data_IF_177320329858
#
_entry.id   IF_177320329858
#
_cell.length_a   1.000
_cell.length_b   1.000
_cell.length_c   1.000
_cell.angle_alpha   90.00
_cell.angle_beta   90.00
_cell.angle_gamma   90.00
#
_symmetry.space_group_name_H-M   'P 1'
#
loop_
_entity.id
_entity.type
_entity.pdbx_description
1 polymer ?
#
# COMPACT_ATOMS: atom_id res chain seq x y z
N UNK A 1 -3.40 4.51 -9.19
CA UNK A 1 -3.31 3.38 -8.59
C UNK A 1 -2.31 2.27 -8.59
N UNK A 2 -1.56 2.28 -7.58
CA UNK A 2 -0.51 1.29 -7.90
C UNK A 2 0.01 1.00 -6.64
N UNK A 3 1.00 -0.38 -6.59
CA UNK A 3 1.98 -0.42 -5.42
C UNK A 3 3.46 -0.19 -5.89
N UNK A 4 4.46 1.16 -5.13
CA UNK A 4 5.53 0.91 -5.25
C UNK A 4 6.84 -0.60 -5.26
N UNK A 5 5.90 -1.37 -5.01
CA UNK A 5 6.66 -2.64 -4.49
C UNK A 5 6.32 -3.38 -2.66
N UNK A 6 6.38 -4.30 -2.47
CA UNK A 6 6.56 -5.23 -1.42
C UNK A 6 7.09 -6.01 -0.90
N UNK A 7 7.08 -6.54 0.30
CA UNK A 7 8.22 -7.58 0.38
C UNK A 7 7.24 -8.83 1.59
N UNK A 8 7.52 -9.98 1.32
CA UNK A 8 6.65 -11.22 2.35
C UNK A 8 7.82 -12.16 2.64
N UNK A 9 7.94 -12.51 4.23
CA UNK A 9 8.89 -13.81 4.36
C UNK A 9 7.82 -14.66 5.27
N UNK A 10 7.65 -15.65 4.89
CA UNK A 10 6.85 -17.04 5.74
C UNK A 10 7.78 -18.19 5.92
N UNK A 11 9.15 -17.65 5.84
CA UNK A 11 9.95 -18.80 5.81
C UNK A 11 9.98 -19.05 7.88
N UNK A 12 10.23 -20.14 8.41
CA UNK A 12 10.31 -20.98 9.64
C UNK A 12 11.16 -20.76 10.13
N UNK A 13 12.63 -19.88 9.57
CA UNK A 13 14.03 -19.05 9.93
C UNK A 13 13.79 -18.24 11.06
N UNK A 14 12.90 -17.29 10.53
CA UNK A 14 12.84 -15.82 10.69
C UNK A 14 11.02 -15.45 11.15
N UNK A 15 10.61 -14.25 11.63
CA UNK A 15 9.55 -13.98 11.91
C UNK A 15 8.79 -13.96 10.35
N UNK A 16 7.44 -14.42 10.02
CA UNK A 16 6.43 -14.23 9.09
C UNK A 16 5.76 -12.79 9.28
N UNK A 17 6.63 -11.79 8.21
CA UNK A 17 5.78 -10.24 8.06
C UNK A 17 5.81 -10.09 6.45
N UNK A 18 5.10 -9.02 5.89
CA UNK A 18 5.08 -8.67 5.16
C UNK A 18 4.89 -6.98 5.25
N UNK A 19 5.30 -6.20 3.95
CA UNK A 19 5.71 -4.98 4.03
C UNK A 19 4.45 -4.34 2.82
N UNK A 20 4.15 -3.36 2.20
CA UNK A 20 3.36 -3.01 1.23
C UNK A 20 3.97 -1.29 1.50
N UNK A 21 4.56 -0.66 0.12
CA UNK A 21 4.62 0.19 -0.03
C UNK A 21 3.58 1.09 -1.14
N UNK A 22 2.87 1.49 -0.84
CA UNK A 22 1.26 1.97 -1.36
C UNK A 22 1.85 3.70 -1.92
N UNK A 23 1.95 3.70 -3.51
CA UNK A 23 2.09 5.01 -4.50
C UNK A 23 1.30 5.95 -3.57
N UNK A 24 -0.16 5.67 -3.35
CA UNK A 24 -1.06 6.97 -3.03
C UNK A 24 -1.71 6.29 -2.14
N UNK A 25 -1.99 7.14 -0.53
CA UNK A 25 -2.59 7.29 0.50
C UNK A 25 -3.57 8.03 0.77
N UNK A 26 -4.54 7.97 1.01
CA UNK A 26 -5.80 9.58 1.64
C UNK A 26 -5.86 9.16 3.05
N UNK A 27 -6.19 9.68 3.84
CA UNK A 27 -6.87 10.17 5.05
C UNK A 27 -8.43 10.40 4.42
N UNK A 28 -9.46 10.29 4.88
CA UNK A 28 -11.07 9.90 4.38
C UNK A 28 -11.33 10.02 5.70
N UNK A 29 -12.37 11.66 5.89
CA UNK A 29 -13.11 11.85 6.73
C UNK A 29 -14.13 10.89 6.88
N UNK A 30 -15.18 9.95 7.26
CA UNK A 30 -15.67 9.38 7.34
C UNK A 30 -16.91 9.96 7.80
N UNK A 31 -17.39 11.13 7.73
CA UNK A 31 -18.63 11.95 8.04
C UNK A 31 -18.95 12.92 6.66
N UNK A 32 -17.85 13.23 6.69
CA UNK A 32 -17.58 14.18 5.30
C UNK A 32 -17.14 14.06 3.77
N UNK A 33 -16.10 12.43 3.89
CA UNK A 33 -15.87 12.22 2.80
C UNK A 33 -14.65 12.94 2.17
N UNK A 34 -14.44 13.74 3.22
CA UNK A 34 -12.94 14.94 2.87
C UNK A 34 -11.70 13.69 2.65
N UNK A 35 -10.89 13.97 1.68
CA UNK A 35 -9.85 13.14 1.24
C UNK A 35 -8.59 14.44 2.19
N UNK A 36 -7.04 13.78 2.29
CA UNK A 36 -6.31 14.18 2.56
C UNK A 36 -5.26 13.51 2.34
N UNK A 37 -4.13 13.89 1.50
CA UNK A 37 -3.53 13.20 1.13
C UNK A 37 -2.25 13.13 2.30
N UNK A 38 -1.86 11.86 2.78
CA UNK A 38 -0.51 11.12 3.20
C UNK A 38 0.25 10.55 2.32
N UNK A 39 1.52 10.89 3.05
CA UNK A 39 2.99 10.68 2.05
C UNK A 39 3.70 9.73 2.76
N UNK A 40 4.74 9.36 1.94
CA UNK A 40 6.08 8.47 3.23
C UNK A 40 5.24 7.60 4.19
N UNK A 41 4.29 6.15 3.76
CA UNK A 41 3.95 5.86 4.38
C UNK A 41 3.94 4.23 4.32
N UNK A 42 3.92 3.11 4.73
CA UNK A 42 4.05 2.09 4.38
C UNK A 42 3.16 1.07 5.46
N UNK A 43 2.69 -0.22 4.92
CA UNK A 43 1.63 -0.91 6.04
C UNK A 43 2.63 -2.14 5.82
N UNK A 44 2.68 -2.59 7.21
CA UNK A 44 3.56 -3.88 7.50
C UNK A 44 2.70 -4.52 8.79
N UNK A 45 2.67 -5.85 8.88
CA UNK A 45 1.94 -6.75 9.76
C UNK A 45 2.26 -8.49 9.62
N UNK A 46 1.72 -9.57 10.37
CA UNK A 46 1.68 -10.55 10.12
C UNK A 46 0.72 -11.03 8.51
N UNK A 47 1.59 -11.92 7.81
CA UNK A 47 -0.16 -12.41 6.92
C UNK A 47 -1.16 -12.56 7.27
N UNK A 48 -1.11 -14.13 8.24
CA UNK A 48 -2.44 -14.11 9.15
C UNK A 48 -3.23 -13.20 9.58
N UNK A 49 -2.62 -12.16 10.49
CA UNK A 49 -3.23 -11.49 11.24
C UNK A 49 -3.98 -10.01 10.47
N UNK A 50 -3.07 -9.48 9.20
CA UNK A 50 -4.04 -8.43 8.49
C UNK A 50 -5.37 -9.66 7.63
N UNK A 51 -4.93 -10.69 7.36
CA UNK A 51 -6.03 -11.23 6.40
C UNK A 51 -7.61 -11.24 7.64
N UNK A 52 -7.31 -11.72 8.76
CA UNK A 52 -7.98 -12.28 9.73
C UNK A 52 -8.72 -10.09 10.12
N UNK A 53 -8.35 -9.29 9.37
CA UNK A 53 -8.70 -7.70 9.92
C UNK A 53 -9.53 -7.73 9.03
N UNK A 54 -9.49 -8.48 8.02
CA UNK A 54 -10.81 -7.91 6.43
C UNK A 54 -12.42 -8.05 6.88
N UNK A 55 -13.28 -7.19 6.73
CA UNK A 55 -14.41 -6.79 6.97
C UNK A 55 -15.35 -6.89 6.21
N UNK A 56 -14.73 -6.34 5.09
CA UNK A 56 -15.72 -6.00 4.16
C UNK A 56 -14.75 -6.35 2.47
N UNK A 57 -15.68 -7.26 1.91
CA UNK A 57 -14.88 -6.97 0.32
C UNK A 57 -16.17 -6.49 -1.30
N UNK A 58 -15.37 -5.70 -1.76
CA UNK A 58 -15.70 -5.14 -2.44
C UNK A 58 -16.18 -5.80 -3.92
N UNK A 59 -16.79 -5.63 -4.44
CA UNK A 59 -17.76 -5.99 -6.04
C UNK A 59 -16.87 -5.74 -7.76
N UNK A 60 -16.34 -4.62 -7.31
CA UNK A 60 -15.26 -4.32 -8.35
C UNK A 60 -13.98 -5.66 -8.47
N UNK A 61 -13.77 -6.30 -9.65
CA UNK A 61 -12.32 -6.24 -9.78
C UNK A 61 -11.36 -5.13 -10.37
N UNK A 62 -10.22 -5.50 -9.81
CA UNK A 62 -9.31 -4.64 -10.78
C UNK A 62 -8.01 -5.83 -11.45
N UNK A 63 -7.70 -5.26 -11.82
CA UNK A 63 -5.98 -5.82 -12.15
C UNK A 63 -5.34 -5.30 -12.48
N UNK A 64 -3.77 -6.04 -11.54
CA UNK A 64 -2.59 -5.41 -11.79
C UNK A 64 -1.66 -6.18 -12.78
N UNK A 65 -1.17 -5.36 -13.47
CA UNK A 65 -0.22 -6.50 -14.54
C UNK A 65 1.09 -5.55 -14.07
N UNK A 66 1.76 -6.51 -13.15
CA UNK A 66 3.19 -6.08 -12.63
C UNK A 66 4.35 -6.70 -12.97
N UNK A 67 5.25 -6.83 -12.39
CA UNK A 67 7.29 -7.73 -12.32
C UNK A 67 6.58 -8.14 -10.67
N UNK A 68 6.85 -9.59 -10.22
CA UNK A 68 7.87 -9.87 -9.26
C UNK A 68 9.00 -10.20 -9.42
N UNK A 69 9.56 -9.33 -8.34
CA UNK A 69 10.67 -9.75 -7.90
C UNK A 69 11.25 -10.19 -6.85
N UNK A 70 13.09 -11.28 -7.46
CA UNK A 70 13.55 -11.55 -6.57
C UNK A 70 15.01 -11.48 -6.84
N UNK A 71 15.84 -12.54 -6.14
CA UNK A 71 17.23 -12.83 -6.22
C UNK A 71 17.31 -13.33 -7.50
N UNK A 72 16.15 -14.15 -8.23
CA UNK A 72 16.68 -14.73 -9.38
C UNK A 72 16.16 -14.14 -10.40
N UNK A 73 15.73 -12.96 -10.09
CA UNK A 73 15.31 -11.71 -11.53
C UNK A 73 13.79 -11.69 -11.06
N UNK A 74 13.35 -10.90 -12.25
CA UNK A 74 11.66 -9.98 -12.65
C UNK A 74 11.24 -11.03 -13.26
N UNK A 75 10.22 -11.57 -13.29
CA UNK A 75 8.79 -12.28 -13.75
C UNK A 75 6.99 -11.35 -13.92
N UNK A 76 6.82 -11.60 -15.04
CA UNK A 76 5.51 -10.48 -15.36
C UNK A 76 4.46 -11.45 -14.55
N UNK A 77 4.14 -10.83 -13.78
CA UNK A 77 2.83 -11.66 -13.08
C UNK A 77 1.47 -10.58 -13.15
N UNK A 78 0.38 -11.23 -12.67
CA UNK A 78 -0.92 -10.23 -12.89
C UNK A 78 -1.85 -10.79 -11.55
N UNK A 79 -1.98 -9.83 -11.13
CA UNK A 79 -3.01 -9.86 -9.53
C UNK A 79 -3.95 -9.56 -10.01
N UNK A 80 -5.38 -9.96 -9.66
CA UNK A 80 -6.60 -10.03 -9.99
C UNK A 80 -7.71 -9.74 -8.23
N UNK A 81 -7.49 -8.67 -7.74
CA UNK A 81 -8.37 -8.44 -6.68
C UNK A 81 -9.20 -7.85 -6.45
N UNK A 82 -10.53 -7.66 -6.09
CA UNK A 82 -11.24 -6.86 -5.17
C UNK A 82 -10.81 -5.80 -4.21
N UNK A 83 -11.35 -4.38 -4.26
CA UNK A 83 -10.78 -3.53 -3.20
C UNK A 83 -11.66 -4.32 -1.42
N UNK A 84 -10.46 -4.72 -0.80
CA UNK A 84 -11.15 -4.64 0.46
C UNK A 84 -10.79 -3.75 1.40
N UNK A 85 -11.92 -3.92 2.59
CA UNK A 85 -11.39 -3.24 3.81
C UNK A 85 -11.54 -3.57 5.05
N UNK A 86 -10.64 -3.60 5.25
CA UNK A 86 -9.62 -4.01 7.29
C UNK A 86 -10.06 -3.02 8.25
N UNK A 87 -10.36 -3.52 9.29
CA UNK A 87 -10.57 -2.86 10.69
C UNK A 87 -9.38 -2.03 10.90
N UNK A 88 -8.27 -2.79 10.93
CA UNK A 88 -7.19 -2.20 11.21
C UNK A 88 -5.87 -2.78 10.12
N UNK A 89 -4.72 -1.63 10.34
CA UNK A 89 -3.65 -2.50 9.40
C UNK A 89 -2.33 -1.53 10.20
N UNK A 90 -1.39 -1.82 10.67
CA UNK A 90 0.12 -1.15 10.76
C UNK A 90 0.46 -0.43 9.93
N UNK A 91 0.97 0.63 10.48
CA UNK A 91 1.58 1.65 9.25
C UNK A 91 2.81 2.08 9.87
N UNK A 92 3.88 2.17 8.88
CA UNK A 92 5.39 2.79 9.66
C UNK A 92 5.23 3.47 8.77
N UNK A 93 6.08 4.86 9.09
CA UNK A 93 6.80 5.60 8.55
C UNK A 93 7.84 5.06 7.46
N UNK A 94 7.68 5.61 6.36
CA UNK A 94 8.90 5.21 5.43
C UNK A 94 10.18 6.06 5.75
N UNK A 95 11.44 5.59 5.61
CA UNK A 95 12.15 6.86 5.98
C UNK A 95 12.73 7.58 4.70
N UNK A 96 11.95 8.50 5.05
CA UNK A 96 11.79 9.94 3.98
C UNK A 96 12.83 11.41 4.49
N UNK A 97 13.96 11.65 3.61
CA UNK A 97 14.23 12.79 3.55
C UNK A 97 13.64 14.09 3.08
N UNK A 98 13.69 14.75 4.39
CA UNK A 98 12.39 16.16 4.52
C UNK A 98 12.39 16.51 2.83
N UNK A 99 11.25 16.09 2.37
CA UNK A 99 10.77 16.79 1.31
C UNK A 99 10.41 18.33 1.46
N UNK A 100 10.84 19.40 1.11
CA UNK A 100 10.21 20.63 1.05
C UNK A 100 9.05 20.86 0.55
N UNK A 101 7.80 21.37 1.00
CA UNK A 101 6.86 21.24 0.32
C UNK A 101 7.75 22.70 -0.79
N UNK A 102 7.22 22.63 -2.14
CA UNK A 102 7.52 23.52 -3.21
C UNK A 102 7.26 24.55 -3.18
N UNK A 103 8.09 25.40 -3.06
CA UNK A 103 7.51 27.00 -2.36
C UNK A 103 7.20 27.60 -3.83
N UNK A 104 6.63 27.12 -4.77
CA UNK A 104 5.75 27.45 -5.66
C UNK A 104 4.74 26.24 -6.50
N UNK A 105 3.32 27.49 -6.43
CA UNK A 105 2.13 25.98 -6.58
C UNK A 105 2.94 25.62 -8.39
N UNK A 106 2.15 24.31 -8.58
CA UNK A 106 2.16 23.60 -9.59
C UNK A 106 1.75 24.50 -11.41
N UNK A 107 2.87 24.57 -12.18
CA UNK A 107 2.19 25.28 -13.14
C UNK A 107 0.77 24.99 -14.21
N UNK A 108 0.42 24.15 -13.92
CA UNK A 108 -1.27 23.85 -14.32
C UNK A 108 -2.16 24.20 -13.75
N UNK A 109 -2.61 25.12 -12.52
CA UNK A 109 -3.24 25.47 -11.83
C UNK A 109 -4.00 27.24 -12.44
N UNK A 110 -3.39 28.00 -13.53
CA UNK A 110 -3.64 29.03 -13.94
C UNK A 110 -4.81 28.74 -14.87
#
# INVERSE_FOLDING_TARGET
RGVEGGETSTRNYDFQAFKGVPTEVYKVDAKTGKETRVRDVEFIGTPLASLQRIVAVGREIEVDNSYCVAESGAIPVSTIAPPVLVSEIELQRKSGRTYLTPILPPPWES
#
